data_IF_204227886862
#
_entry.id   IF_204227886862
#
_cell.length_a   1.000
_cell.length_b   1.000
_cell.length_c   1.000
_cell.angle_alpha   90.00
_cell.angle_beta   90.00
_cell.angle_gamma   90.00
#
_symmetry.space_group_name_H-M   'P 1'
#
loop_
_entity.id
_entity.type
_entity.pdbx_description
1 polymer ?
#
# COMPACT_ATOMS: atom_id res chain seq x y z
N UNK A 1 10.31 0.27 18.47
CA UNK A 1 9.52 0.95 19.48
C UNK A 1 9.53 0.02 21.01
N UNK A 2 9.90 1.11 21.93
CA UNK A 2 9.36 0.23 23.00
C UNK A 2 7.94 0.52 23.72
N UNK A 3 8.07 0.57 24.67
CA UNK A 3 5.81 0.38 25.01
C UNK A 3 5.86 1.82 25.12
N UNK A 4 6.36 2.93 25.49
CA UNK A 4 5.79 4.10 25.39
C UNK A 4 5.45 4.93 24.14
N UNK A 5 7.03 4.16 23.06
CA UNK A 5 6.41 4.84 21.28
C UNK A 5 5.18 4.05 21.14
N UNK A 6 5.30 2.83 21.19
CA UNK A 6 3.82 1.87 20.60
C UNK A 6 2.55 2.61 21.37
N UNK A 7 2.44 2.95 21.98
CA UNK A 7 0.99 3.49 23.01
C UNK A 7 0.94 4.96 22.23
N UNK A 8 1.88 5.87 22.22
CA UNK A 8 2.14 7.31 21.51
C UNK A 8 1.11 6.73 20.05
N UNK A 9 2.51 5.68 19.21
CA UNK A 9 1.66 5.80 17.89
C UNK A 9 0.43 5.17 17.22
N UNK A 10 -0.15 4.08 18.63
CA UNK A 10 -1.61 3.49 18.31
C UNK A 10 -2.63 4.29 18.65
N UNK A 11 -2.47 5.64 19.73
CA UNK A 11 -3.08 6.53 19.71
C UNK A 11 -3.01 7.60 18.45
N UNK A 12 -2.10 7.76 18.02
CA UNK A 12 -2.08 8.68 16.95
C UNK A 12 -2.78 7.94 15.69
N UNK A 13 -3.26 6.76 15.94
CA UNK A 13 -4.30 5.98 14.31
C UNK A 13 -3.12 4.64 14.38
N UNK A 14 -1.74 4.44 14.60
CA UNK A 14 -1.02 3.74 13.99
C UNK A 14 -0.49 4.18 12.56
N UNK A 15 -0.13 3.05 11.66
CA UNK A 15 0.89 3.25 10.83
C UNK A 15 -0.30 3.55 9.56
N UNK A 16 -0.35 4.32 8.85
CA UNK A 16 -1.47 4.39 7.60
C UNK A 16 -2.61 4.69 8.64
N UNK A 17 -2.95 5.65 9.43
CA UNK A 17 -4.09 5.14 9.91
C UNK A 17 -5.23 4.55 10.12
N UNK A 18 -4.16 3.26 10.07
CA UNK A 18 -5.12 1.77 10.15
C UNK A 18 -5.44 0.94 11.55
N UNK A 19 -4.94 2.33 12.19
CA UNK A 19 -4.90 1.10 14.00
C UNK A 19 -4.06 0.31 13.94
N UNK A 20 -3.03 0.12 13.66
CA UNK A 20 -2.16 -0.74 13.68
C UNK A 20 -0.74 -0.42 13.64
N UNK A 21 0.03 -0.98 14.30
CA UNK A 21 1.87 -1.26 14.05
C UNK A 21 2.25 -2.04 13.10
N UNK A 22 2.50 -1.32 11.74
CA UNK A 22 2.76 -2.56 10.84
C UNK A 22 2.04 -2.87 10.45
N UNK A 23 0.85 -2.86 9.65
CA UNK A 23 -0.28 -3.34 9.28
C UNK A 23 0.28 -4.44 8.39
N UNK A 24 -0.23 -6.12 8.09
CA UNK A 24 -0.20 -6.72 7.52
C UNK A 24 -1.34 -7.28 6.68
N UNK A 25 -1.00 -7.30 5.14
CA UNK A 25 -2.49 -7.76 4.17
C UNK A 25 -1.90 -8.33 3.71
N UNK A 26 -0.78 -9.67 3.70
CA UNK A 26 -0.69 -10.89 3.12
C UNK A 26 -1.72 -12.02 2.24
N UNK A 27 -1.80 -12.19 1.46
CA UNK A 27 -2.88 -12.95 0.72
C UNK A 27 -4.00 -12.40 0.27
N UNK A 28 -4.46 -10.83 0.98
CA UNK A 28 -5.66 -10.33 0.28
C UNK A 28 -5.43 -9.60 -0.57
N UNK A 29 -6.18 -9.90 -2.18
CA UNK A 29 -6.29 -9.38 -2.63
C UNK A 29 -6.10 -8.03 -2.74
N UNK A 30 -4.91 -7.31 -3.72
CA UNK A 30 -4.76 -6.07 -3.62
C UNK A 30 -4.80 -5.66 -5.19
N UNK A 31 -5.33 -4.54 -5.34
CA UNK A 31 -5.33 -3.75 -7.04
C UNK A 31 -4.36 -2.96 -6.91
N UNK A 32 -3.01 -2.98 -6.18
CA UNK A 32 -1.74 -2.19 -6.64
C UNK A 32 -1.28 -3.17 -8.10
N UNK A 33 -1.12 -2.38 -8.91
CA UNK A 33 -0.32 -3.07 -10.12
C UNK A 33 -1.30 -3.10 -11.20
N UNK A 34 -2.69 -3.32 -10.68
CA UNK A 34 -3.97 -2.89 -11.85
C UNK A 34 -4.09 -1.33 -12.08
N UNK A 35 -4.47 -0.76 -10.71
CA UNK A 35 -4.92 0.70 -10.65
C UNK A 35 -4.40 1.64 -9.86
N UNK A 36 -2.92 1.29 -9.52
CA UNK A 36 -1.85 2.04 -9.45
C UNK A 36 -0.24 1.38 -9.29
N UNK A 37 0.01 2.58 -9.33
CA UNK A 37 1.54 1.75 -9.21
C UNK A 37 2.20 3.31 -8.92
N UNK A 38 4.07 2.66 -8.51
CA UNK A 38 4.98 3.52 -8.20
C UNK A 38 5.96 3.50 -9.10
N UNK A 39 6.66 4.71 -9.61
CA UNK A 39 7.87 5.22 -10.65
C UNK A 39 9.07 5.49 -9.30
N UNK A 40 9.89 4.91 -9.23
CA UNK A 40 10.93 5.44 -9.19
C UNK A 40 11.84 6.51 -9.76
N UNK A 41 12.83 6.84 -9.53
CA UNK A 41 13.58 8.39 -9.81
C UNK A 41 14.25 7.51 -11.30
N UNK A 42 14.79 5.98 -11.18
CA UNK A 42 15.50 5.68 -12.13
C UNK A 42 14.48 5.41 -13.24
N UNK A 43 13.40 5.21 -13.20
CA UNK A 43 12.33 5.21 -14.36
C UNK A 43 11.69 4.23 -14.20
N UNK A 44 11.96 3.13 -12.97
CA UNK A 44 11.28 1.57 -13.40
C UNK A 44 9.79 1.62 -12.43
N UNK A 45 9.11 0.80 -12.61
CA UNK A 45 7.72 0.78 -12.50
C UNK A 45 7.44 0.01 -11.49
N UNK A 46 6.70 -0.21 -10.22
CA UNK A 46 6.62 -2.06 -9.62
C UNK A 46 5.02 -1.17 -8.63
N UNK A 47 4.41 -2.65 -8.48
CA UNK A 47 3.38 -2.64 -8.24
C UNK A 47 2.65 -1.84 -7.23
N UNK A 48 3.83 -1.69 -5.75
CA UNK A 48 3.36 -1.06 -4.93
C UNK A 48 4.72 -0.58 -4.29
N UNK A 49 5.17 0.25 -3.03
CA UNK A 49 6.26 0.40 -1.72
C UNK A 49 7.02 -0.56 -1.78
N UNK A 50 6.30 -1.65 -1.23
CA UNK A 50 6.97 -3.03 -0.94
C UNK A 50 7.79 -3.59 -1.92
N UNK A 51 7.18 -3.72 -3.26
CA UNK A 51 8.00 -4.55 -4.50
C UNK A 51 8.61 -3.72 -4.53
N UNK A 52 8.52 -2.31 -4.96
CA UNK A 52 10.02 -1.51 -5.17
C UNK A 52 11.38 -1.87 -3.95
N UNK A 53 11.08 -2.41 -2.99
CA UNK A 53 11.94 -2.39 -1.92
C UNK A 53 12.54 -4.04 -1.72
N UNK A 54 12.17 -4.98 -1.95
CA UNK A 54 11.93 -6.13 -1.86
C UNK A 54 11.69 -7.35 -2.94
N UNK A 55 11.29 -6.79 -4.29
CA UNK A 55 11.31 -7.34 -5.51
C UNK A 55 9.86 -8.47 -4.74
N UNK A 56 10.52 -9.66 -5.84
CA UNK A 56 9.27 -10.54 -5.75
C UNK A 56 8.66 -11.06 -7.03
N UNK A 57 7.37 -11.68 -6.77
CA UNK A 57 6.51 -11.90 -7.94
C UNK A 57 5.30 -10.60 -8.35
N UNK A 58 4.81 -10.39 -9.37
CA UNK A 58 4.85 -9.34 -9.83
C UNK A 58 4.98 -7.81 -9.31
N UNK A 59 6.06 -7.49 -8.99
CA UNK A 59 6.63 -6.64 -8.34
C UNK A 59 6.96 -5.80 -9.40
N UNK A 60 7.85 -5.92 -10.46
CA UNK A 60 7.90 -5.16 -11.25
C UNK A 60 7.08 -4.73 -12.58
N UNK A 61 6.87 -3.61 -13.26
CA UNK A 61 5.99 -3.60 -13.99
C UNK A 61 6.18 -3.14 -15.35
N UNK A 62 7.76 -2.89 -15.78
CA UNK A 62 8.60 -2.54 -16.15
C UNK A 62 8.80 -0.91 -16.62
N UNK A 63 9.18 0.14 -17.05
CA UNK A 63 9.92 1.07 -17.21
C UNK A 63 8.53 2.45 -18.07
N UNK A 64 9.38 3.68 -17.28
CA UNK A 64 8.27 5.15 -18.07
C UNK A 64 9.29 4.83 -19.14
N UNK A 65 10.47 4.54 -19.92
CA UNK A 65 10.80 4.71 -20.76
C UNK A 65 10.49 3.72 -22.18
N UNK A 66 10.54 2.20 -21.67
CA UNK A 66 10.34 1.10 -22.50
C UNK A 66 9.04 0.57 -22.53
N UNK A 67 8.45 1.30 -21.49
CA UNK A 67 6.79 0.76 -21.23
C UNK A 67 5.90 0.19 -19.87
N UNK A 68 5.37 0.67 -19.50
CA UNK A 68 4.72 -0.07 -18.28
C UNK A 68 3.34 -0.83 -18.68
N UNK A 69 3.82 -2.05 -18.13
CA UNK A 69 2.32 -3.34 -18.06
C UNK A 69 1.57 -3.31 -16.54
N UNK A 70 0.56 -3.19 -17.30
CA UNK A 70 -0.46 -3.26 -15.76
C UNK A 70 -0.84 -5.03 -15.70
N UNK A 71 -0.88 -5.20 -14.47
CA UNK A 71 -1.59 -6.15 -13.86
C UNK A 71 -2.84 -6.35 -14.41
N UNK A 72 -3.80 -7.03 -15.31
CA UNK A 72 -5.07 -7.15 -15.16
C UNK A 72 -6.48 -6.95 -14.54
N UNK A 73 -5.74 -7.86 -13.41
CA UNK A 73 -6.37 -7.68 -11.99
C UNK A 73 -5.75 -7.94 -10.85
N UNK A 74 -6.47 -7.87 -9.58
CA UNK A 74 -5.89 -7.55 -8.50
C UNK A 74 -5.56 -8.75 -7.89
N UNK A 75 -4.04 -8.95 -7.42
CA UNK A 75 -3.27 -9.83 -7.16
C UNK A 75 -3.28 -10.08 -5.63
N UNK A 76 -2.87 -10.97 -5.00
CA UNK A 76 -2.46 -11.34 -3.48
C UNK A 76 -1.38 -10.62 -3.28
N UNK A 77 -1.00 -10.24 -2.32
CA UNK A 77 0.03 -9.31 -1.43
C UNK A 77 0.79 -10.48 -1.35
N UNK A 78 2.29 -10.72 -1.44
CA UNK A 78 3.23 -11.43 -1.40
C UNK A 78 4.03 -10.90 0.28
N UNK A 79 3.73 -9.74 0.45
CA UNK A 79 4.65 -8.87 1.81
C UNK A 79 3.81 -8.73 2.75
N UNK A 80 4.53 -9.34 3.89
CA UNK A 80 3.68 -9.24 5.31
C UNK A 80 3.98 -7.74 6.16
N UNK A 81 4.15 -6.64 5.61
CA UNK A 81 4.41 -5.38 5.56
C UNK A 81 3.66 -4.66 4.52
N UNK A 82 2.90 -3.80 4.87
CA UNK A 82 2.16 -2.79 4.02
C UNK A 82 2.30 -1.28 4.37
N UNK A 83 3.25 -0.11 3.47
CA UNK A 83 3.55 0.94 4.06
C UNK A 83 2.38 1.35 3.04
N UNK A 84 1.82 1.08 2.10
CA UNK A 84 1.07 1.69 1.04
C UNK A 84 -0.23 2.07 1.86
N UNK A 85 -0.37 3.86 1.27
CA UNK A 85 -0.92 4.46 1.57
C UNK A 85 -2.31 4.88 1.20
N UNK A 86 -2.18 5.18 -0.11
CA UNK A 86 -3.24 5.00 -1.54
C UNK A 86 -3.62 3.56 -1.51
N UNK A 87 -3.38 2.37 -1.66
CA UNK A 87 -4.10 1.28 -1.70
C UNK A 87 -5.11 1.07 -0.22
N UNK A 88 -4.53 1.51 0.97
CA UNK A 88 -5.04 0.97 2.08
C UNK A 88 -6.31 2.00 2.39
N UNK A 89 -5.86 3.40 2.04
CA UNK A 89 -7.22 4.24 2.33
C UNK A 89 -7.97 4.62 1.04
N UNK A 90 -7.36 3.55 -0.31
CA UNK A 90 -8.77 4.26 -1.95
C UNK A 90 -9.40 2.86 -1.69
N UNK A 91 -9.49 1.80 -0.83
CA UNK A 91 -10.11 0.54 -1.02
C UNK A 91 -9.71 -0.16 -2.02
N UNK A 92 -8.38 -0.33 -2.20
CA UNK A 92 -7.78 -1.57 -3.24
C UNK A 92 -7.50 -2.35 -2.31
N UNK A 93 -7.39 -2.90 -1.19
CA UNK A 93 -6.97 -3.78 -0.37
C UNK A 93 -8.66 -4.47 -0.30
N UNK A 94 -8.57 -5.58 -0.37
CA UNK A 94 -10.23 -6.61 -0.07
C UNK A 94 -10.13 -7.07 1.06
N UNK A 95 -11.50 -6.47 1.79
CA UNK A 95 -11.61 -6.72 3.23
C UNK A 95 -10.58 -5.27 4.06
N UNK A 96 -10.57 -4.32 3.74
CA UNK A 96 -9.74 -3.04 4.16
C UNK A 96 -10.62 -1.95 3.69
N UNK A 97 -11.50 -1.36 4.81
CA UNK A 97 -12.73 -0.53 4.68
C UNK A 97 -11.81 1.11 3.64
N UNK A 98 -12.38 1.51 2.86
CA UNK A 98 -12.21 2.85 2.41
C UNK A 98 -12.03 4.27 3.25
N UNK A 99 -11.13 4.79 3.16
CA UNK A 99 -11.34 6.03 4.48
C UNK A 99 -12.11 6.71 3.74
N UNK A 100 -13.40 6.94 4.33
CA UNK A 100 -14.12 8.00 3.90
C UNK A 100 -13.02 9.76 4.40
N UNK A 101 -12.99 10.55 3.24
CA UNK A 101 -11.97 11.57 3.14
C UNK A 101 -12.67 11.90 4.66
N UNK A 102 -11.82 12.76 4.99
CA UNK A 102 -12.00 13.51 6.36
C UNK A 102 -12.32 15.10 5.77
N UNK A 103 -13.92 15.08 5.21
CA UNK A 103 -14.39 16.73 4.86
C UNK A 103 -15.83 16.43 5.62
N UNK A 104 -15.85 16.42 6.95
CA UNK A 104 -17.17 16.79 7.62
C UNK A 104 -15.88 17.60 8.64
N UNK A 105 -15.70 18.98 8.36
CA UNK A 105 -15.95 19.86 9.26
C UNK A 105 -17.60 20.01 9.71
N UNK A 106 -18.01 19.78 10.57
CA UNK A 106 -19.20 19.65 10.94
C UNK A 106 -19.10 21.23 12.13
N UNK A 107 -19.70 22.06 11.64
CA UNK A 107 -20.04 23.48 12.44
C UNK A 107 -21.08 23.13 14.07
#
# INVERSE_FOLDING_TARGET
>A
YDAHDRELLLALGGHNLTGEIAPNFQGRLCAAGSRYLVIKSSGRAYRCYPASRHGGRYAELGSFVEGIQLLDQAQPCPYRYCNCTVPIHRGMIDGVPRSLPMHTAAE
#
